data_IF_142340826780
#
_entry.id   IF_142340826780
#
_cell.length_a   1.000
_cell.length_b   1.000
_cell.length_c   1.000
_cell.angle_alpha   90.00
_cell.angle_beta   90.00
_cell.angle_gamma   90.00
#
_symmetry.space_group_name_H-M   'P 1'
#
loop_
_entity.id
_entity.type
_entity.pdbx_description
1 polymer ?
#
# COMPACT_ATOMS: atom_id res chain seq x y z
N UNK A 1 32.28 54.43 6.49
CA UNK A 1 31.37 55.60 6.58
C UNK A 1 30.25 54.81 6.53
N UNK A 2 29.40 54.66 7.80
CA UNK A 2 28.07 55.31 8.33
C UNK A 2 27.06 54.43 7.82
N UNK A 3 26.17 54.14 8.90
CA UNK A 3 25.54 54.19 9.87
C UNK A 3 24.49 53.62 10.48
N UNK A 4 25.07 52.19 11.88
CA UNK A 4 23.87 51.80 12.54
C UNK A 4 22.58 52.81 12.79
N UNK A 5 21.63 52.03 13.10
CA UNK A 5 20.52 52.81 13.65
C UNK A 5 19.42 51.31 14.46
N UNK A 6 20.03 51.39 15.85
CA UNK A 6 19.29 50.25 16.46
C UNK A 6 17.97 51.01 17.14
N UNK A 7 16.67 50.34 17.09
CA UNK A 7 15.74 50.82 17.90
C UNK A 7 15.36 49.79 19.00
N UNK A 8 15.39 50.56 20.63
CA UNK A 8 15.24 50.20 20.94
C UNK A 8 13.74 50.06 22.02
N UNK A 9 13.18 48.88 22.88
CA UNK A 9 12.16 49.43 23.68
C UNK A 9 10.88 49.95 23.93
N UNK A 10 10.15 48.90 24.54
CA UNK A 10 9.09 49.27 25.11
C UNK A 10 8.36 48.81 26.10
N UNK A 11 9.04 47.69 27.23
CA UNK A 11 8.16 47.35 28.52
C UNK A 11 7.05 48.74 28.92
N UNK A 12 5.83 47.57 29.37
CA UNK A 12 5.61 48.34 30.37
C UNK A 12 4.08 47.66 31.01
N UNK A 13 4.54 47.26 32.21
CA UNK A 13 4.02 46.63 33.61
C UNK A 13 2.60 47.31 33.55
N UNK A 14 1.83 46.96 33.99
CA UNK A 14 0.75 47.28 34.34
C UNK A 14 -0.01 46.56 35.78
N UNK A 15 0.47 46.96 36.71
CA UNK A 15 0.03 46.28 38.22
C UNK A 15 -1.20 46.87 38.25
N UNK A 16 -2.30 46.06 38.71
CA UNK A 16 -3.55 46.41 39.62
C UNK A 16 -3.95 45.91 40.06
N UNK A 17 -3.79 46.02 41.76
CA UNK A 17 -4.02 44.87 42.97
C UNK A 17 -5.53 45.77 42.97
N UNK A 18 -6.75 44.52 43.18
CA UNK A 18 -7.39 44.88 43.77
C UNK A 18 -8.24 43.83 44.97
N UNK A 19 -8.02 44.16 46.08
CA UNK A 19 -8.61 43.49 46.94
C UNK A 19 -10.32 43.61 47.21
N UNK A 20 -10.50 42.45 47.19
CA UNK A 20 -12.17 42.03 47.06
C UNK A 20 -12.43 41.20 47.84
N UNK A 21 -12.82 41.04 49.09
CA UNK A 21 -13.09 39.77 49.58
C UNK A 21 -15.27 40.12 49.99
N UNK A 22 -15.06 38.85 49.21
CA UNK A 22 -16.54 38.29 49.39
C UNK A 22 -16.41 36.83 50.35
N UNK A 23 -16.90 36.41 51.22
CA UNK A 23 -17.51 35.99 52.05
C UNK A 23 -18.71 35.16 51.67
N UNK A 24 -18.13 33.76 50.84
CA UNK A 24 -19.53 32.40 50.74
C UNK A 24 -19.66 31.77 51.78
N UNK A 25 -20.72 31.46 51.88
CA UNK A 25 -21.59 31.02 52.83
C UNK A 25 -21.71 29.08 52.18
N UNK A 26 -20.74 28.26 53.03
CA UNK A 26 -20.93 26.88 53.08
C UNK A 26 -22.40 26.34 53.23
N UNK A 27 -22.91 26.39 52.11
CA UNK A 27 -23.98 25.49 52.17
C UNK A 27 -23.42 24.08 52.00
N UNK A 28 -23.23 22.90 52.86
CA UNK A 28 -23.15 21.78 52.03
C UNK A 28 -24.35 20.92 52.13
N UNK A 29 -24.78 20.92 50.87
CA UNK A 29 -25.39 19.76 50.42
C UNK A 29 -24.90 18.37 49.84
N UNK A 30 -25.00 17.75 51.46
CA UNK A 30 -25.40 15.98 51.35
C UNK A 30 -26.00 15.18 50.62
N UNK A 31 -25.45 15.21 49.53
CA UNK A 31 -25.41 14.30 48.39
C UNK A 31 -25.31 13.03 48.63
N UNK A 32 -26.89 12.16 49.34
CA UNK A 32 -26.75 10.95 48.93
C UNK A 32 -26.76 10.12 48.25
N UNK A 33 -25.21 9.49 48.61
CA UNK A 33 -24.72 8.47 47.50
C UNK A 33 -25.54 7.22 47.86
N UNK A 34 -26.58 6.94 47.06
CA UNK A 34 -27.03 5.66 46.88
C UNK A 34 -26.18 4.34 46.14
N UNK A 35 -25.87 4.22 47.23
CA UNK A 35 -24.65 2.91 47.01
C UNK A 35 -25.14 1.93 45.32
N UNK A 36 -24.68 2.20 44.75
CA UNK A 36 -24.74 1.29 43.74
C UNK A 36 -23.71 0.28 43.98
N UNK A 37 -24.13 -0.81 44.50
CA UNK A 37 -23.34 -2.44 44.27
C UNK A 37 -22.61 -2.33 43.08
N UNK A 38 -21.29 -2.71 43.00
CA UNK A 38 -20.88 -3.16 41.48
C UNK A 38 -21.67 -4.51 41.05
N UNK A 39 -22.25 -3.67 39.98
CA UNK A 39 -22.98 -5.55 38.84
C UNK A 39 -21.87 -6.18 38.58
N UNK A 40 -21.70 -7.34 38.89
CA UNK A 40 -20.28 -8.70 37.98
C UNK A 40 -20.93 -8.11 36.74
N UNK A 41 -19.25 -7.83 36.23
CA UNK A 41 -19.53 -7.21 34.17
C UNK A 41 -20.35 -8.88 33.70
N UNK A 42 -21.04 -8.30 32.87
CA UNK A 42 -21.87 -9.29 32.07
C UNK A 42 -20.80 -9.70 31.15
N UNK A 43 -20.85 -11.64 31.36
CA UNK A 43 -19.93 -11.98 30.41
C UNK A 43 -20.58 -11.23 28.85
N UNK A 44 -18.99 -10.59 28.68
CA UNK A 44 -19.23 -9.79 26.59
C UNK A 44 -19.31 -10.98 26.21
N UNK A 45 -20.09 -11.20 25.04
CA UNK A 45 -20.18 -11.87 24.45
C UNK A 45 -18.67 -12.48 23.75
N UNK A 46 -17.70 -13.18 23.70
CA UNK A 46 -16.53 -13.68 23.33
C UNK A 46 -16.71 -13.19 22.25
N UNK A 47 -15.35 -12.48 21.10
CA UNK A 47 -15.44 -11.92 19.79
C UNK A 47 -15.75 -13.12 18.98
N UNK A 48 -17.24 -13.14 18.44
CA UNK A 48 -16.86 -14.52 17.53
C UNK A 48 -16.15 -14.31 16.50
N UNK A 49 -15.16 -15.68 16.50
CA UNK A 49 -13.90 -15.33 15.38
C UNK A 49 -14.82 -15.37 14.23
N UNK A 50 -14.83 -14.77 13.45
CA UNK A 50 -15.71 -14.65 12.01
C UNK A 50 -14.90 -15.32 11.49
N UNK A 51 -16.04 -16.55 10.90
CA UNK A 51 -16.22 -17.42 9.99
C UNK A 51 -15.45 -16.98 9.25
N UNK A 52 -14.19 -16.81 9.08
CA UNK A 52 -13.65 -17.09 7.45
C UNK A 52 -14.11 -17.99 6.87
N UNK A 53 -15.22 -17.85 5.78
CA UNK A 53 -15.90 -18.37 4.88
C UNK A 53 -14.74 -18.02 3.91
N UNK A 54 -13.84 -18.58 3.99
CA UNK A 54 -12.79 -18.52 2.83
C UNK A 54 -12.64 -19.91 2.20
N UNK A 55 -14.41 -19.78 1.37
CA UNK A 55 -14.26 -20.54 -0.08
C UNK A 55 -12.95 -19.80 -0.75
N UNK A 56 -11.89 -20.72 -1.27
CA UNK A 56 -11.06 -20.47 -1.78
C UNK A 56 -11.82 -20.24 -3.52
N UNK A 57 -11.49 -18.80 -3.46
CA UNK A 57 -12.11 -18.59 -5.13
C UNK A 57 -11.41 -19.22 -6.00
N UNK A 58 -11.93 -19.96 -7.00
CA UNK A 58 -10.83 -20.26 -8.02
C UNK A 58 -10.22 -19.10 -8.76
N UNK A 59 -8.67 -18.77 -8.70
CA UNK A 59 -8.31 -17.70 -9.16
C UNK A 59 -8.20 -17.20 -10.67
N UNK A 60 -8.62 -18.45 -11.53
CA UNK A 60 -9.20 -18.10 -13.01
C UNK A 60 -9.97 -17.48 -13.08
N UNK A 61 -11.38 -17.56 -12.19
CA UNK A 61 -12.62 -17.03 -12.31
C UNK A 61 -12.42 -15.86 -11.47
N UNK A 62 -11.48 -15.91 -10.16
CA UNK A 62 -11.51 -14.46 -9.37
C UNK A 62 -10.66 -13.27 -10.01
N UNK A 63 -9.67 -13.27 -11.06
CA UNK A 63 -8.52 -12.76 -11.98
C UNK A 63 -9.01 -12.36 -12.96
N UNK A 64 -10.21 -13.46 -13.65
CA UNK A 64 -10.38 -13.47 -15.18
C UNK A 64 -9.22 -13.43 -16.30
N UNK A 65 -9.61 -13.56 -17.56
CA UNK A 65 -8.89 -13.46 -18.26
C UNK A 65 -9.01 -12.06 -19.02
N UNK A 66 -9.16 -11.22 -18.25
CA UNK A 66 -9.22 -9.54 -18.96
C UNK A 66 -7.65 -9.98 -19.46
N UNK A 67 -8.50 -8.96 -21.17
CA UNK A 67 -7.09 -8.96 -22.33
C UNK A 67 -6.20 -7.27 -21.40
N UNK A 68 -5.06 -7.33 -21.47
CA UNK A 68 -4.60 -6.09 -20.98
C UNK A 68 -2.82 -6.12 -22.30
N UNK A 69 -2.78 -5.24 -22.39
CA UNK A 69 -1.08 -4.99 -23.35
C UNK A 69 0.01 -4.57 -22.35
N UNK A 70 1.08 -5.64 -22.72
CA UNK A 70 2.46 -5.23 -22.13
C UNK A 70 3.11 -4.16 -22.40
N UNK A 71 4.10 -3.48 -22.12
CA UNK A 71 5.18 -2.41 -22.60
C UNK A 71 5.53 -2.73 -23.98
N UNK A 72 5.58 -3.78 -24.63
CA UNK A 72 5.61 -3.91 -25.93
C UNK A 72 4.57 -4.11 -26.82
N UNK A 73 3.24 -3.82 -26.51
CA UNK A 73 2.06 -3.73 -27.07
C UNK A 73 1.18 -5.09 -27.18
N UNK A 74 1.43 -6.28 -26.90
CA UNK A 74 1.35 -7.81 -26.56
C UNK A 74 0.21 -7.66 -26.07
N UNK A 75 -0.80 -8.13 -26.56
CA UNK A 75 -1.54 -8.64 -26.02
C UNK A 75 -1.90 -9.58 -24.78
N UNK A 76 -2.25 -9.79 -23.50
CA UNK A 76 -2.34 -10.69 -22.55
C UNK A 76 -3.37 -10.99 -21.87
N UNK A 77 -3.56 -11.92 -21.82
CA UNK A 77 -4.79 -12.53 -20.40
C UNK A 77 -4.50 -12.60 -19.00
N UNK A 78 -5.19 -11.56 -18.42
CA UNK A 78 -4.61 -11.22 -17.26
C UNK A 78 -4.14 -12.87 -16.16
N UNK A 79 -4.57 -13.68 -16.13
CA UNK A 79 -5.09 -14.70 -15.29
C UNK A 79 -4.21 -16.02 -16.11
N UNK A 80 -4.23 -16.12 -17.39
CA UNK A 80 -3.87 -17.34 -18.32
C UNK A 80 -2.39 -17.11 -18.26
N UNK A 81 -1.70 -15.77 -19.03
CA UNK A 81 -0.65 -15.11 -19.42
C UNK A 81 0.29 -14.62 -18.90
N UNK A 82 -0.46 -14.18 -17.73
CA UNK A 82 0.38 -13.43 -16.42
C UNK A 82 0.78 -13.66 -15.23
N UNK A 83 -0.92 -14.45 -14.66
CA UNK A 83 -0.61 -14.93 -13.51
C UNK A 83 -0.56 -16.34 -13.40
N UNK A 84 -0.77 -16.92 -14.27
CA UNK A 84 -1.08 -18.72 -14.04
C UNK A 84 0.45 -19.43 -13.43
N UNK A 85 0.14 -20.23 -12.81
CA UNK A 85 1.43 -21.35 -12.60
C UNK A 85 2.62 -20.85 -12.06
N UNK A 86 2.60 -18.80 -11.72
CA UNK A 86 3.54 -18.09 -11.53
C UNK A 86 3.75 -17.28 -10.05
N UNK A 87 5.20 -17.29 -9.65
CA UNK A 87 5.25 -16.73 -8.54
C UNK A 87 5.15 -15.20 -9.02
N UNK A 88 4.63 -14.25 -8.52
CA UNK A 88 4.93 -12.65 -8.79
C UNK A 88 5.10 -11.95 -7.83
N UNK A 89 5.13 -10.87 -8.73
CA UNK A 89 5.54 -9.12 -7.41
C UNK A 89 4.73 -8.17 -8.24
N UNK A 90 3.60 -8.04 -7.69
CA UNK A 90 2.55 -6.71 -8.43
C UNK A 90 2.83 -5.88 -6.97
N UNK A 91 2.71 -4.60 -8.35
CA UNK A 91 2.61 -3.01 -7.99
C UNK A 91 1.89 -2.83 -8.73
N UNK A 92 0.84 -1.04 -8.35
CA UNK A 92 0.56 -0.36 -9.49
C UNK A 92 1.47 0.85 -9.18
N UNK A 93 1.71 1.44 -10.71
CA UNK A 93 2.17 2.91 -11.18
C UNK A 93 1.40 3.67 -11.97
N UNK A 94 1.88 5.05 -12.13
CA UNK A 94 1.75 5.89 -13.16
C UNK A 94 2.72 6.75 -13.77
N UNK A 95 2.69 6.93 -15.34
CA UNK A 95 4.07 7.21 -15.65
C UNK A 95 4.48 8.79 -15.15
N UNK A 96 3.58 9.55 -14.95
CA UNK A 96 3.33 11.03 -14.69
C UNK A 96 3.49 10.96 -12.81
N UNK A 97 3.70 10.35 -11.94
CA UNK A 97 4.31 10.23 -10.85
C UNK A 97 5.99 10.45 -10.77
N UNK A 98 5.81 11.87 -10.04
CA UNK A 98 7.21 12.04 -9.99
C UNK A 98 8.17 12.12 -8.53
N UNK A 99 6.92 11.19 -8.01
CA UNK A 99 7.70 10.72 -6.22
C UNK A 99 7.50 9.65 -6.12
N UNK A 100 6.48 8.82 -6.14
CA UNK A 100 6.21 7.43 -4.91
C UNK A 100 6.61 6.58 -6.56
N UNK A 101 6.09 6.31 -7.81
CA UNK A 101 6.40 5.53 -8.77
C UNK A 101 7.94 5.00 -8.93
N UNK A 102 8.64 6.59 -9.19
CA UNK A 102 10.15 6.10 -9.36
C UNK A 102 11.18 5.40 -8.17
N UNK A 103 10.28 5.52 -6.96
CA UNK A 103 10.44 4.92 -5.84
C UNK A 103 10.73 3.71 -5.55
N UNK A 104 9.60 3.33 -5.99
CA UNK A 104 9.18 1.74 -5.52
C UNK A 104 9.67 1.10 -6.72
N UNK A 105 9.73 1.48 -7.99
CA UNK A 105 10.54 0.58 -9.18
C UNK A 105 11.69 0.90 -9.07
N UNK A 106 12.35 1.55 -8.48
CA UNK A 106 13.84 1.52 -7.59
C UNK A 106 13.94 0.39 -7.06
N UNK A 107 13.18 0.81 -5.77
CA UNK A 107 13.10 -0.24 -4.81
C UNK A 107 13.07 -1.72 -5.36
N UNK A 108 11.92 -2.11 -6.17
CA UNK A 108 11.72 -3.49 -6.79
C UNK A 108 13.40 -3.95 -7.38
N UNK A 109 13.83 -2.91 -7.87
CA UNK A 109 14.76 -3.28 -8.93
C UNK A 109 15.98 -3.94 -7.46
N UNK A 110 16.02 -3.31 -6.32
CA UNK A 110 17.21 -3.62 -5.50
C UNK A 110 16.54 -4.94 -4.84
N UNK A 111 15.32 -4.86 -4.95
CA UNK A 111 14.50 -7.07 -4.46
C UNK A 111 15.45 -7.50 -5.32
N UNK A 112 15.02 -7.23 -6.70
CA UNK A 112 15.52 -8.27 -7.87
C UNK A 112 16.99 -8.58 -7.75
N UNK A 113 17.96 -7.49 -7.37
CA UNK A 113 19.16 -7.49 -7.45
C UNK A 113 19.40 -8.71 -5.78
N UNK A 114 18.79 -8.53 -4.44
CA UNK A 114 19.02 -8.80 -3.52
C UNK A 114 18.46 -10.64 -4.01
N UNK A 115 17.53 -10.76 -4.36
CA UNK A 115 17.36 -11.87 -4.60
C UNK A 115 18.02 -12.91 -5.51
N UNK A 116 19.19 -11.85 -6.59
CA UNK A 116 20.17 -12.81 -7.36
C UNK A 116 19.39 -13.21 -8.53
N UNK A 117 20.52 -13.55 -9.55
CA UNK A 117 20.00 -13.75 -10.89
C UNK A 117 18.58 -15.44 -10.91
N UNK A 118 19.52 -16.16 -10.02
CA UNK A 118 18.66 -18.02 -10.28
C UNK A 118 17.09 -17.75 -9.00
N UNK A 119 16.96 -17.09 -8.53
CA UNK A 119 15.54 -16.73 -8.01
C UNK A 119 14.93 -15.35 -8.99
N UNK A 120 15.46 -14.28 -9.14
CA UNK A 120 14.40 -13.25 -9.75
C UNK A 120 14.21 -14.09 -10.95
N UNK A 121 14.96 -14.78 -11.40
CA UNK A 121 14.23 -15.97 -12.79
C UNK A 121 12.86 -16.29 -12.62
N UNK A 122 12.67 -16.60 -11.28
CA UNK A 122 11.61 -17.74 -10.89
C UNK A 122 10.08 -16.61 -10.55
N UNK A 123 10.37 -15.37 -10.44
CA UNK A 123 9.38 -14.15 -9.94
C UNK A 123 9.27 -13.69 -11.35
N UNK A 124 8.02 -13.08 -11.79
CA UNK A 124 7.51 -12.19 -12.71
C UNK A 124 7.05 -11.12 -12.00
N UNK A 125 8.20 -9.96 -12.31
CA UNK A 125 7.55 -8.87 -11.65
C UNK A 125 5.75 -8.41 -12.98
N UNK A 126 5.56 -7.44 -12.04
CA UNK A 126 4.41 -6.81 -12.83
C UNK A 126 3.54 -5.64 -12.43
N UNK A 127 4.09 -4.58 -12.73
CA UNK A 127 3.43 -3.01 -12.64
C UNK A 127 2.39 -2.54 -13.82
N UNK A 128 1.51 -2.22 -12.93
CA UNK A 128 0.10 -2.00 -13.96
C UNK A 128 -0.16 -1.00 -13.48
N UNK A 129 -0.57 0.10 -14.39
CA UNK A 129 -0.61 1.17 -14.41
C UNK A 129 -1.93 2.01 -14.14
N UNK A 130 -1.98 2.85 -13.49
CA UNK A 130 -3.68 3.21 -12.73
C UNK A 130 -3.86 4.29 -13.60
N UNK A 131 -3.31 4.59 -15.30
CA UNK A 131 -3.42 5.81 -15.64
C UNK A 131 -3.52 5.02 -17.20
N UNK A 132 -4.13 4.69 -17.54
CA UNK A 132 -3.94 3.96 -19.32
C UNK A 132 -4.50 5.05 -19.81
N UNK A 133 -5.29 5.73 -20.17
CA UNK A 133 -5.72 6.76 -20.76
C UNK A 133 -3.97 7.40 -21.49
N UNK A 134 -3.17 7.56 -20.72
CA UNK A 134 -1.74 8.47 -20.60
C UNK A 134 -0.60 7.25 -20.64
N UNK A 135 -0.67 6.32 -20.37
CA UNK A 135 0.13 5.66 -20.12
C UNK A 135 0.17 4.17 -20.69
N UNK A 136 0.49 4.31 -22.29
CA UNK A 136 0.50 3.58 -23.44
C UNK A 136 1.60 3.06 -23.43
N UNK A 137 1.49 1.74 -24.05
CA UNK A 137 2.29 0.50 -24.24
C UNK A 137 3.71 1.37 -24.27
N UNK A 138 3.93 2.19 -25.32
CA UNK A 138 5.62 2.82 -25.54
C UNK A 138 5.86 4.17 -24.34
N UNK A 139 4.89 4.54 -23.94
CA UNK A 139 4.94 5.06 -22.25
C UNK A 139 5.32 4.46 -21.24
N UNK A 140 5.02 3.38 -20.96
CA UNK A 140 5.72 2.26 -20.02
C UNK A 140 6.52 1.41 -20.39
N UNK A 141 6.94 1.64 -21.96
CA UNK A 141 8.93 1.33 -22.18
C UNK A 141 9.64 2.04 -22.09
N UNK A 142 9.51 3.67 -22.35
CA UNK A 142 10.38 4.07 -22.32
C UNK A 142 10.71 4.31 -20.73
N UNK A 143 9.36 4.14 -19.65
CA UNK A 143 9.52 4.72 -18.18
C UNK A 143 10.74 3.07 -17.48
N UNK A 144 10.03 1.94 -18.10
CA UNK A 144 10.75 1.00 -18.02
C UNK A 144 12.46 0.85 -18.07
N UNK A 145 12.76 1.23 -19.41
CA UNK A 145 13.63 1.68 -19.71
C UNK A 145 14.75 2.53 -19.07
N UNK A 146 14.12 3.82 -18.53
CA UNK A 146 14.61 5.08 -17.60
C UNK A 146 15.11 4.51 -16.25
N UNK A 147 14.10 3.47 -15.84
CA UNK A 147 14.21 3.13 -14.68
C UNK A 147 15.20 1.79 -14.74
N UNK A 148 15.97 1.43 -15.58
CA UNK A 148 16.91 0.61 -15.44
C UNK A 148 16.09 -1.16 -15.43
N UNK A 149 14.71 -1.34 -15.48
CA UNK A 149 14.16 -2.41 -15.38
C UNK A 149 13.29 -3.03 -16.52
N UNK A 150 13.84 -2.90 -17.38
CA UNK A 150 13.40 -3.44 -19.00
C UNK A 150 13.52 -5.01 -18.89
N UNK A 151 13.09 -5.39 -18.75
CA UNK A 151 14.02 -7.65 -18.07
C UNK A 151 12.61 -8.15 -18.88
N UNK A 152 12.97 -9.74 -18.84
CA UNK A 152 11.92 -10.47 -20.07
C UNK A 152 10.96 -10.80 -19.14
N UNK A 153 11.17 -11.17 -17.49
CA UNK A 153 10.20 -11.46 -16.35
C UNK A 153 10.07 -10.03 -15.44
N UNK A 154 9.85 -8.84 -16.46
CA UNK A 154 9.21 -7.62 -15.74
C UNK A 154 8.21 -6.91 -16.79
N UNK A 155 7.11 -7.21 -16.42
CA UNK A 155 5.79 -6.91 -17.16
C UNK A 155 5.26 -5.73 -16.60
N UNK A 156 5.13 -4.34 -17.67
CA UNK A 156 4.43 -3.02 -17.49
C UNK A 156 2.80 -3.64 -18.19
N UNK A 157 1.79 -3.18 -17.31
CA UNK A 157 0.77 -3.65 -18.41
C UNK A 157 -0.42 -2.53 -17.85
N UNK A 158 -0.92 -1.80 -19.26
CA UNK A 158 -2.07 -1.10 -19.62
C UNK A 158 -3.29 -1.91 -20.28
N UNK A 159 -4.17 -0.99 -20.92
CA UNK A 159 -4.94 -1.59 -21.91
C UNK A 159 -6.34 -0.69 -21.44
N UNK A 160 -7.13 -1.27 -22.55
CA UNK A 160 -8.88 -0.26 -22.34
C UNK A 160 -9.00 0.05 -20.43
N UNK A 161 -9.66 1.46 -20.13
CA UNK A 161 -9.56 1.60 -19.00
C UNK A 161 -10.35 0.67 -18.11
N UNK A 162 -11.67 0.27 -18.29
CA UNK A 162 -12.33 -0.72 -17.91
C UNK A 162 -11.86 -2.20 -17.80
N UNK A 163 -10.73 -2.31 -18.19
CA UNK A 163 -10.46 -3.78 -18.42
C UNK A 163 -9.06 -3.56 -17.06
N UNK A 164 -8.35 -2.11 -17.58
CA UNK A 164 -7.41 -2.24 -15.95
C UNK A 164 -8.19 -1.46 -15.17
N UNK A 165 -9.19 -1.10 -14.43
CA UNK A 165 -10.26 -0.92 -13.54
C UNK A 165 -10.51 -2.52 -13.22
N UNK A 166 -11.09 -3.08 -13.48
CA UNK A 166 -11.25 -4.58 -13.40
C UNK A 166 -10.54 -5.05 -12.62
N UNK A 167 -9.27 -5.04 -13.46
CA UNK A 167 -7.91 -5.99 -12.88
C UNK A 167 -7.31 -5.40 -11.19
N UNK A 168 -7.59 -4.00 -11.16
CA UNK A 168 -7.04 -3.33 -10.40
C UNK A 168 -7.94 -3.32 -8.93
N UNK A 169 -9.14 -3.69 -9.40
CA UNK A 169 -10.32 -4.34 -8.14
C UNK A 169 -10.14 -5.56 -7.39
N UNK A 170 -9.63 -6.27 -8.86
CA UNK A 170 -9.62 -7.72 -8.61
C UNK A 170 -8.58 -8.15 -7.33
N UNK A 171 -7.19 -7.11 -7.61
CA UNK A 171 -6.12 -7.10 -6.70
C UNK A 171 -6.38 -6.58 -5.37
N UNK A 172 -7.02 -5.54 -5.23
CA UNK A 172 -7.81 -4.63 -4.05
C UNK A 172 -7.05 -3.66 -4.81
N UNK A 173 -6.71 -2.56 -5.60
CA UNK A 173 -5.88 -1.78 -5.90
C UNK A 173 -6.65 -0.45 -6.62
N UNK A 174 -7.91 -0.94 -6.69
CA UNK A 174 -8.47 0.37 -7.54
C UNK A 174 -8.80 1.10 -6.63
N UNK A 175 -9.00 2.49 -7.63
CA UNK A 175 -9.65 3.84 -6.70
C UNK A 175 -9.66 5.12 -7.54
N UNK A 176 -10.67 5.99 -7.26
CA UNK A 176 -11.13 6.88 -8.31
C UNK A 176 -9.99 7.50 -9.25
N UNK A 177 -8.83 7.77 -8.57
CA UNK A 177 -7.84 8.46 -9.36
C UNK A 177 -6.86 7.68 -9.65
N UNK A 178 -5.75 8.25 -10.28
CA UNK A 178 -4.15 7.42 -10.59
C UNK A 178 -3.20 7.81 -9.03
N UNK A 179 -3.67 9.23 -9.21
CA UNK A 179 -2.58 9.71 -7.83
C UNK A 179 -3.04 9.33 -6.21
N UNK A 180 -4.03 8.52 -6.15
CA UNK A 180 -4.31 7.65 -4.88
C UNK A 180 -4.29 6.56 -4.95
N UNK A 181 -3.50 5.77 -6.18
CA UNK A 181 -3.20 4.09 -6.01
C UNK A 181 -2.46 4.04 -4.78
N UNK A 182 -2.62 2.58 -4.27
CA UNK A 182 -1.80 2.67 -3.30
C UNK A 182 -0.32 1.79 -3.47
N UNK A 183 0.75 2.34 -3.10
CA UNK A 183 2.17 1.82 -3.25
C UNK A 183 2.28 0.26 -2.44
N UNK A 184 1.27 0.00 -2.13
CA UNK A 184 1.77 -1.52 -1.50
C UNK A 184 1.87 -2.56 -2.29
N UNK A 185 3.17 -3.33 -2.03
CA UNK A 185 3.28 -4.79 -2.93
C UNK A 185 2.54 -5.43 -2.43
N UNK A 186 2.13 -6.41 -3.71
CA UNK A 186 1.59 -8.27 -3.48
C UNK A 186 2.14 -8.72 -4.37
N UNK A 187 2.53 -10.08 -2.96
CA UNK A 187 3.75 -10.97 -4.04
C UNK A 187 2.50 -12.22 -3.45
N UNK A 188 2.41 -13.11 -4.79
CA UNK A 188 1.78 -14.26 -4.73
C UNK A 188 2.36 -15.24 -5.44
N UNK A 189 2.22 -16.82 -4.76
CA UNK A 189 2.18 -17.62 -5.32
C UNK A 189 0.90 -18.61 -5.76
N UNK A 190 0.66 -18.00 -7.11
CA UNK A 190 -0.66 -18.53 -8.08
C UNK A 190 -0.89 -19.92 -7.44
N UNK A 191 -0.23 -20.74 -8.09
CA UNK A 191 -0.38 -22.07 -8.19
C UNK A 191 -0.39 -22.71 -6.39
N UNK A 192 0.06 -22.49 -5.94
CA UNK A 192 -0.25 -22.32 -4.39
C UNK A 192 -1.25 -21.54 -3.60
N UNK A 193 -1.76 -20.77 -4.35
CA UNK A 193 -2.74 -20.04 -3.44
C UNK A 193 -2.14 -19.03 -2.33
N UNK A 194 -0.88 -18.59 -2.06
CA UNK A 194 -0.15 -18.05 -1.28
C UNK A 194 -0.10 -16.64 -1.63
N UNK A 195 -1.33 -15.86 -0.96
CA UNK A 195 -0.88 -14.18 -1.02
C UNK A 195 -0.75 -13.51 -0.09
N UNK A 196 0.48 -12.51 -0.16
CA UNK A 196 0.74 -11.41 0.52
C UNK A 196 1.02 -9.99 0.42
N UNK A 197 0.47 -9.10 1.34
CA UNK A 197 0.57 -7.61 0.82
C UNK A 197 2.12 -7.38 1.74
N UNK A 198 2.77 -6.65 1.12
CA UNK A 198 3.87 -6.06 1.50
C UNK A 198 3.95 -4.58 1.65
N UNK A 199 4.72 -4.12 2.39
CA UNK A 199 4.61 -2.63 3.09
C UNK A 199 5.86 -2.34 1.96
N UNK A 200 5.82 -1.05 1.27
CA UNK A 200 7.02 -0.46 -0.02
C UNK A 200 8.58 -0.42 1.48
N UNK A 201 7.79 0.31 2.58
CA UNK A 201 8.93 0.85 3.26
C UNK A 201 9.74 -0.42 3.71
N UNK A 202 9.50 -2.04 3.60
CA UNK A 202 10.35 -3.26 3.59
C UNK A 202 11.75 -3.15 3.13
N UNK A 203 12.99 -3.55 4.19
CA UNK A 203 14.09 -3.34 3.26
C UNK A 203 14.07 -4.56 2.21
N UNK A 204 15.01 -3.81 1.11
CA UNK A 204 14.97 -4.84 -0.38
C UNK A 204 15.04 -6.29 0.10
N UNK A 205 16.19 -6.87 1.20
CA UNK A 205 16.40 -8.03 1.55
C UNK A 205 15.24 -8.47 2.28
N UNK A 206 14.48 -8.14 2.84
CA UNK A 206 13.27 -8.68 3.67
C UNK A 206 12.60 -9.16 2.51
N UNK A 207 12.26 -7.96 1.40
CA UNK A 207 10.97 -8.71 0.33
C UNK A 207 11.98 -9.65 -0.03
N UNK A 208 13.34 -9.42 -0.76
CA UNK A 208 13.60 -11.10 -1.59
C UNK A 208 13.46 -12.23 -0.70
N UNK A 209 13.55 -12.17 0.71
CA UNK A 209 13.50 -13.57 1.54
C UNK A 209 12.17 -13.67 1.40
N UNK A 210 10.99 -12.76 1.83
CA UNK A 210 9.82 -13.33 1.15
C UNK A 210 9.08 -13.98 -0.12
N UNK A 211 9.93 -13.33 -1.04
CA UNK A 211 9.84 -13.94 -2.52
C UNK A 211 10.28 -15.19 -2.04
N UNK A 212 11.63 -15.80 -2.13
CA UNK A 212 12.25 -16.96 -1.97
C UNK A 212 11.43 -17.43 -0.85
N UNK A 213 10.52 -17.74 -0.12
CA UNK A 213 9.80 -18.77 0.67
C UNK A 213 8.36 -18.68 -0.14
N UNK A 214 7.95 -17.97 -1.18
CA UNK A 214 6.95 -17.54 -2.00
C UNK A 214 7.21 -19.25 -3.09
N UNK A 215 8.95 -19.36 -3.66
CA UNK A 215 8.87 -19.83 -4.84
C UNK A 215 9.04 -21.44 -4.14
N UNK A 216 9.12 -21.84 -2.67
CA UNK A 216 9.54 -23.09 -2.25
C UNK A 216 8.27 -23.72 -2.16
N UNK A 217 8.25 -25.19 -2.90
CA UNK A 217 7.07 -26.42 -2.32
C UNK A 217 6.66 -25.83 -0.89
N UNK A 218 5.36 -25.95 -0.61
CA UNK A 218 5.23 -26.49 0.46
C UNK A 218 5.39 -27.91 1.35
N UNK A 219 6.07 -27.82 2.27
CA UNK A 219 6.44 -29.13 3.20
C UNK A 219 5.16 -30.28 3.34
N UNK A 220 4.63 -30.98 2.97
CA UNK A 220 3.92 -31.78 3.11
C UNK A 220 2.69 -31.68 2.17
N UNK A 221 2.39 -31.50 1.05
CA UNK A 221 1.48 -32.04 0.17
C UNK A 221 1.85 -32.80 -1.18
#
# INVERSE_FOLDING_TARGET
>A
MSTATAHRAGMRAFDWLVLGGCLWILTSVAFAHEGHSPQPPEPQPAPQAMASGGGTRDAKTWFTDTVLKDQNGRELRFYSDVLKDKVVMLNVIFTHCTDACPLITRKLREVREAMGPALAGQVTFVSISSDPLNDTPEVLKAFAAKQGVDGPNWLFLTGDKANVDLVLGRIGQFLPSPEQHSTQLIAGDVAGKRWSKIRPDAPPAAIAQRMQLLTQPLAGR
#
